data_IF_590551065775
#
_entry.id   IF_590551065775
#
_cell.length_a   1.000
_cell.length_b   1.000
_cell.length_c   1.000
_cell.angle_alpha   90.00
_cell.angle_beta   90.00
_cell.angle_gamma   90.00
#
_symmetry.space_group_name_H-M   'P 1'
#
loop_
_entity.id
_entity.type
_entity.pdbx_description
1 polymer ?
#
# COMPACT_ATOMS: atom_id res chain seq x y z
N UNK A 1 -4.22 -12.25 -15.22
CA UNK A 1 -4.74 -11.06 -14.76
C UNK A 1 -3.32 -10.68 -14.33
N UNK A 2 -2.52 -10.01 -14.83
CA UNK A 2 -1.49 -9.65 -14.18
C UNK A 2 -1.65 -8.21 -13.30
N UNK A 3 -1.75 -8.32 -12.19
CA UNK A 3 -1.27 -6.81 -10.94
C UNK A 3 0.08 -6.54 -10.87
N UNK A 4 0.32 -5.52 -11.79
CA UNK A 4 1.59 -4.95 -11.95
C UNK A 4 1.78 -4.09 -10.16
N UNK A 5 2.46 -5.18 -9.82
CA UNK A 5 2.91 -4.20 -7.85
C UNK A 5 3.95 -3.36 -8.77
N UNK A 6 3.31 -1.58 -8.99
CA UNK A 6 4.68 -1.36 -9.04
C UNK A 6 4.51 -0.11 -7.81
N UNK A 7 5.61 -0.80 -6.63
CA UNK A 7 5.97 -0.08 -5.94
C UNK A 7 6.72 1.39 -6.43
N UNK A 8 6.16 2.52 -5.99
CA UNK A 8 7.33 3.53 -6.09
C UNK A 8 7.12 3.94 -4.89
N UNK A 9 8.39 4.98 -4.39
CA UNK A 9 8.41 5.88 -3.29
C UNK A 9 7.56 6.36 -2.54
N UNK A 10 6.95 7.12 -3.55
CA UNK A 10 5.16 7.82 -2.77
C UNK A 10 4.75 7.11 -2.34
N UNK A 11 4.43 5.53 -2.44
CA UNK A 11 3.73 4.57 -1.97
C UNK A 11 4.45 4.36 -0.33
N UNK A 12 5.56 4.49 -0.27
CA UNK A 12 6.29 3.94 1.14
C UNK A 12 5.85 5.80 2.02
N UNK A 13 5.56 6.74 1.24
CA UNK A 13 5.74 8.18 1.68
C UNK A 13 4.34 8.14 2.39
N UNK A 14 3.31 8.19 1.77
CA UNK A 14 1.84 7.83 1.49
C UNK A 14 1.13 6.93 2.86
N UNK A 15 2.06 5.98 2.87
CA UNK A 15 1.41 4.60 3.81
C UNK A 15 2.10 4.25 4.88
N UNK A 16 1.36 4.13 5.93
CA UNK A 16 1.68 3.61 7.37
C UNK A 16 2.19 2.19 7.56
N UNK A 17 1.89 1.35 6.43
CA UNK A 17 1.52 -0.09 6.65
C UNK A 17 1.85 -0.43 5.06
N UNK A 18 2.84 -1.39 4.31
CA UNK A 18 3.15 -1.64 2.87
C UNK A 18 1.93 -2.23 2.27
N UNK A 19 1.72 -1.58 1.30
CA UNK A 19 0.52 -2.07 0.18
C UNK A 19 0.97 -2.90 -0.68
N UNK A 20 0.57 -4.31 -0.83
CA UNK A 20 0.47 -4.99 -1.88
C UNK A 20 2.04 -5.47 -2.32
N UNK A 21 2.79 -5.87 -1.77
CA UNK A 21 4.22 -6.27 -1.57
C UNK A 21 4.79 -7.64 -1.75
N UNK A 22 5.30 -7.87 -2.81
CA UNK A 22 5.34 -9.17 -3.66
C UNK A 22 6.53 -10.13 -2.48
N UNK A 23 7.21 -9.58 -1.34
CA UNK A 23 7.99 -9.72 0.24
C UNK A 23 6.00 -10.18 1.13
N UNK A 24 5.25 -9.20 0.91
CA UNK A 24 3.85 -9.47 1.80
C UNK A 24 3.43 -11.16 0.73
N UNK A 25 3.77 -11.88 -0.13
CA UNK A 25 3.13 -12.94 -0.15
C UNK A 25 3.11 -14.08 0.84
N UNK A 26 2.39 -15.17 0.63
CA UNK A 26 2.10 -16.23 1.41
C UNK A 26 3.18 -17.16 0.98
N UNK A 27 3.44 -18.48 1.77
CA UNK A 27 4.00 -19.70 1.00
C UNK A 27 3.27 -20.42 -0.36
N UNK A 28 1.81 -19.62 -0.59
CA UNK A 28 1.22 -20.12 -1.99
C UNK A 28 1.24 -18.90 -2.95
N UNK A 29 1.83 -17.59 -2.65
CA UNK A 29 2.34 -16.82 -3.92
C UNK A 29 1.07 -15.63 -3.79
N UNK A 30 0.20 -15.87 -2.83
CA UNK A 30 -1.24 -15.06 -3.12
C UNK A 30 -0.59 -13.83 -1.91
N UNK A 31 -1.19 -12.73 -2.52
CA UNK A 31 -1.34 -11.66 -1.15
C UNK A 31 -2.52 -11.75 -0.13
N UNK A 32 -2.21 -11.51 0.96
CA UNK A 32 -3.25 -11.86 2.17
C UNK A 32 -4.60 -10.45 2.08
N UNK A 33 -5.53 -11.42 2.04
CA UNK A 33 -6.52 -9.96 2.05
C UNK A 33 -6.05 -8.93 3.54
N UNK A 34 -6.50 -7.94 3.41
CA UNK A 34 -6.53 -7.10 4.64
C UNK A 34 -7.33 -7.49 5.56
N UNK A 35 -7.45 -7.46 6.87
CA UNK A 35 -8.06 -7.62 7.88
C UNK A 35 -8.76 -6.33 8.38
N UNK A 36 -8.45 -5.12 8.08
CA UNK A 36 -9.17 -4.20 8.64
C UNK A 36 -10.22 -3.14 8.38
N UNK A 37 -10.50 -2.59 8.82
CA UNK A 37 -11.67 -1.93 8.03
C UNK A 37 -11.40 -1.47 6.48
N UNK A 38 -12.21 -1.38 5.83
CA UNK A 38 -12.21 -0.86 4.72
C UNK A 38 -11.15 -1.38 3.65
N UNK A 39 -10.25 -0.45 3.15
CA UNK A 39 -9.28 -1.12 2.16
C UNK A 39 -8.08 -1.24 3.25
N UNK A 40 -8.28 -1.53 4.33
CA UNK A 40 -7.29 -2.14 5.42
C UNK A 40 -5.97 -1.51 5.43
N UNK A 41 -5.58 -0.06 4.87
CA UNK A 41 -4.79 0.82 5.12
C UNK A 41 -4.49 1.68 6.01
N UNK A 42 -3.44 2.74 6.35
CA UNK A 42 -3.67 3.55 6.99
C UNK A 42 -2.68 4.70 5.88
N UNK A 43 -3.13 5.54 6.15
CA UNK A 43 -3.35 6.82 5.31
C UNK A 43 -2.00 8.25 5.98
N UNK A 44 -0.98 8.48 5.43
CA UNK A 44 0.11 9.55 6.03
C UNK A 44 -0.17 10.66 5.56
N UNK A 45 -1.45 11.17 6.81
CA UNK A 45 -2.24 12.84 6.29
C UNK A 45 -1.08 13.77 6.25
N UNK A 46 -0.01 13.64 6.46
CA UNK A 46 0.95 14.71 6.66
C UNK A 46 1.76 14.78 5.77
N UNK A 47 1.93 13.36 4.92
CA UNK A 47 2.67 13.40 3.82
C UNK A 47 1.31 14.02 2.80
N UNK A 48 0.72 13.66 2.67
CA UNK A 48 -0.20 14.01 1.50
C UNK A 48 -1.04 15.35 1.76
N UNK A 49 -0.80 16.23 2.55
CA UNK A 49 -0.79 17.58 2.78
C UNK A 49 0.22 18.07 1.91
N UNK A 50 1.76 18.15 2.22
CA UNK A 50 2.83 18.48 1.39
C UNK A 50 2.47 17.97 -0.20
N UNK A 51 1.72 16.95 -0.70
CA UNK A 51 1.68 16.58 -2.09
C UNK A 51 0.23 17.25 -2.91
N UNK A 52 -0.44 18.27 -1.91
CA UNK A 52 -1.35 18.93 -2.03
C UNK A 52 -1.06 20.09 -3.90
N UNK A 53 -1.53 19.21 -4.44
CA UNK A 53 -2.01 20.17 -6.05
C UNK A 53 -2.71 21.24 -5.90
N UNK A 54 -2.47 22.31 -6.04
CA UNK A 54 -3.31 23.56 -6.10
C UNK A 54 -3.78 23.51 -7.30
#
# INVERSE_FOLDING_TARGET
MECSLLRTPLHDDLTEQPVAHPCLLDTEGTLPVPGGPGLGITVNRDALRRMRLN
#
